data_IF_548505866497
#
_entry.id   IF_548505866497
#
_cell.length_a   1.000
_cell.length_b   1.000
_cell.length_c   1.000
_cell.angle_alpha   90.00
_cell.angle_beta   90.00
_cell.angle_gamma   90.00
#
_symmetry.space_group_name_H-M   'P 1'
#
loop_
_entity.id
_entity.type
_entity.pdbx_description
1 polymer ?
#
# COMPACT_ATOMS: atom_id res chain seq x y z
N UNK A 1 32.31 -7.55 -18.80
CA UNK A 1 32.12 -7.28 -17.11
C UNK A 1 30.58 -8.06 -16.70
N UNK A 2 30.99 -9.30 -15.85
CA UNK A 2 29.94 -10.25 -15.51
C UNK A 2 28.75 -9.43 -14.46
N UNK A 3 27.61 -8.71 -14.52
CA UNK A 3 27.01 -8.08 -13.61
C UNK A 3 26.38 -8.78 -12.49
N UNK A 4 27.19 -9.17 -11.63
CA UNK A 4 26.67 -9.86 -10.22
C UNK A 4 25.62 -9.80 -9.92
N UNK A 5 24.86 -11.10 -9.85
CA UNK A 5 23.41 -10.97 -9.67
C UNK A 5 22.76 -10.36 -8.53
N UNK A 6 22.00 -9.61 -8.28
CA UNK A 6 21.66 -9.00 -6.91
C UNK A 6 21.23 -10.25 -6.21
N UNK A 7 21.20 -10.19 -4.46
CA UNK A 7 20.96 -11.41 -4.03
C UNK A 7 19.58 -11.85 -3.81
N UNK A 8 19.40 -13.05 -3.28
CA UNK A 8 17.99 -13.42 -3.81
C UNK A 8 16.73 -12.88 -3.09
N UNK A 9 17.14 -12.61 -1.99
CA UNK A 9 16.26 -11.49 -0.85
C UNK A 9 15.84 -10.24 -1.82
N UNK A 10 16.77 -9.34 -2.08
CA UNK A 10 16.28 -8.52 -2.87
C UNK A 10 15.73 -8.55 -4.18
N UNK A 11 16.26 -9.44 -4.85
CA UNK A 11 15.35 -9.91 -5.94
C UNK A 11 13.64 -10.23 -5.93
N UNK A 12 13.88 -10.91 -4.67
CA UNK A 12 12.49 -12.25 -4.48
C UNK A 12 11.34 -10.47 -3.82
N UNK A 13 12.33 -9.73 -3.25
CA UNK A 13 11.11 -8.59 -2.62
C UNK A 13 10.95 -7.51 -3.63
N UNK A 14 11.71 -7.26 -4.96
CA UNK A 14 11.77 -6.61 -5.75
C UNK A 14 10.54 -7.19 -6.67
N UNK A 15 10.49 -8.43 -7.18
CA UNK A 15 9.46 -9.07 -7.91
C UNK A 15 8.61 -9.08 -6.92
N UNK A 16 8.10 -9.44 -5.74
CA UNK A 16 7.13 -9.35 -5.16
C UNK A 16 6.39 -7.76 -4.81
N UNK A 17 6.93 -6.89 -4.77
CA UNK A 17 6.97 -5.28 -4.72
C UNK A 17 6.62 -4.91 -5.93
N UNK A 18 6.69 -5.54 -6.97
CA UNK A 18 6.44 -5.35 -8.94
C UNK A 18 4.68 -5.79 -8.49
N UNK A 19 4.08 -6.68 -7.88
CA UNK A 19 2.70 -6.76 -7.74
C UNK A 19 2.03 -5.78 -7.03
N UNK A 20 2.69 -5.24 -6.13
CA UNK A 20 2.29 -3.96 -5.08
C UNK A 20 1.87 -3.01 -5.92
N UNK A 21 2.28 -2.73 -7.47
CA UNK A 21 2.33 -1.78 -8.32
C UNK A 21 1.21 -1.75 -9.29
N UNK A 22 0.53 -2.73 -9.46
CA UNK A 22 -0.69 -3.21 -10.00
C UNK A 22 -1.62 -2.63 -9.18
N UNK A 23 -2.03 -2.28 -7.89
CA UNK A 23 -2.57 -1.52 -7.09
C UNK A 23 -2.41 -0.20 -7.51
N UNK A 24 -1.11 0.31 -7.54
CA UNK A 24 -0.84 1.97 -8.22
C UNK A 24 -1.18 1.97 -9.52
N UNK A 25 -1.34 1.01 -10.56
CA UNK A 25 -1.58 1.44 -11.82
C UNK A 25 -3.19 1.48 -11.87
N UNK A 26 -3.88 1.04 -10.70
CA UNK A 26 -4.70 1.02 -11.21
C UNK A 26 -5.66 2.58 -10.80
N UNK A 27 -5.53 2.55 -8.93
CA UNK A 27 -5.22 3.59 -8.58
C UNK A 27 -5.12 5.11 -9.75
N UNK A 28 -3.68 5.06 -10.13
CA UNK A 28 -3.58 6.32 -11.47
C UNK A 28 -4.20 6.60 -12.26
N UNK A 29 -4.70 5.05 -13.06
CA UNK A 29 -5.73 5.53 -13.91
C UNK A 29 -7.08 5.14 -14.10
N UNK A 30 -8.04 5.22 -13.12
CA UNK A 30 -9.45 4.85 -12.99
C UNK A 30 -9.87 6.48 -12.90
N UNK A 31 -9.15 7.40 -12.44
CA UNK A 31 -9.79 8.79 -12.28
C UNK A 31 -9.87 9.23 -13.77
N UNK A 32 -8.68 9.61 -14.34
CA UNK A 32 -8.55 9.98 -16.02
C UNK A 32 -9.17 8.83 -16.57
N UNK A 33 -9.07 7.50 -16.50
CA UNK A 33 -10.45 6.95 -17.78
C UNK A 33 -11.36 7.16 -17.49
N UNK A 34 -11.98 7.32 -16.49
CA UNK A 34 -13.23 7.65 -16.45
C UNK A 34 -13.66 9.05 -16.27
N UNK A 35 -12.99 10.09 -17.09
CA UNK A 35 -12.92 10.97 -17.13
C UNK A 35 -12.67 11.47 -18.64
N UNK A 36 -12.40 10.47 -19.50
CA UNK A 36 -12.32 10.41 -21.07
C UNK A 36 -13.67 10.64 -21.67
N UNK A 37 -13.69 11.50 -22.56
CA UNK A 37 -14.81 11.46 -23.70
C UNK A 37 -15.20 10.68 -24.51
N UNK A 38 -13.84 9.83 -24.70
CA UNK A 38 -14.25 8.17 -24.89
C UNK A 38 -14.48 7.33 -24.44
N UNK A 39 -14.73 7.10 -23.05
CA UNK A 39 -15.50 6.72 -22.24
C UNK A 39 -16.57 6.84 -22.06
N UNK A 40 -16.97 8.01 -22.17
CA UNK A 40 -18.49 8.87 -21.84
C UNK A 40 -19.46 8.58 -22.83
N UNK A 41 -18.83 8.39 -24.11
CA UNK A 41 -19.36 8.36 -25.23
C UNK A 41 -19.05 6.73 -25.43
N UNK A 42 -19.14 5.76 -24.78
CA UNK A 42 -19.25 4.28 -25.10
C UNK A 42 -20.30 4.13 -24.09
N UNK A 43 -20.41 4.46 -22.40
CA UNK A 43 -21.09 4.43 -21.59
C UNK A 43 -22.62 5.27 -21.26
N UNK A 44 -22.90 6.47 -21.97
CA UNK A 44 -23.31 7.58 -21.70
C UNK A 44 -22.79 8.62 -20.84
N UNK A 45 -23.43 9.55 -20.27
CA UNK A 45 -23.23 10.18 -19.44
C UNK A 45 -23.07 9.77 -17.57
N UNK A 46 -21.94 10.07 -17.28
CA UNK A 46 -21.84 9.48 -15.86
C UNK A 46 -21.72 10.55 -14.95
N UNK A 47 -23.11 10.73 -14.13
CA UNK A 47 -23.29 10.97 -13.01
C UNK A 47 -21.95 11.30 -12.32
N UNK A 48 -21.88 12.20 -11.23
CA UNK A 48 -21.14 12.47 -10.76
C UNK A 48 -20.95 10.91 -9.50
N UNK A 49 -22.01 10.65 -8.79
CA UNK A 49 -22.61 10.11 -7.72
C UNK A 49 -21.74 8.58 -8.40
N UNK A 50 -22.44 8.15 -9.88
CA UNK A 50 -22.33 7.13 -10.47
C UNK A 50 -20.59 6.87 -10.69
N UNK A 51 -20.03 8.00 -10.92
CA UNK A 51 -18.37 8.38 -10.91
C UNK A 51 -17.32 7.82 -9.45
N UNK A 52 -18.55 8.32 -8.20
CA UNK A 52 -17.77 7.92 -7.32
C UNK A 52 -18.08 5.66 -6.93
N UNK A 53 -19.07 5.74 -7.33
CA UNK A 53 -19.70 4.36 -7.38
C UNK A 53 -18.22 3.64 -8.04
N UNK A 54 -18.06 3.98 -9.35
CA UNK A 54 -16.85 3.21 -10.32
C UNK A 54 -16.15 3.39 -9.85
N UNK A 55 -15.54 4.62 -9.33
CA UNK A 55 -13.73 4.64 -8.17
C UNK A 55 -13.59 3.51 -7.14
N UNK A 56 -15.07 3.90 -6.70
CA UNK A 56 -14.83 2.95 -5.34
C UNK A 56 -15.16 1.28 -5.30
N UNK A 57 -15.51 0.98 -6.16
CA UNK A 57 -16.48 -0.04 -6.68
C UNK A 57 -15.11 -1.40 -6.18
N UNK A 58 -13.74 -1.26 -6.30
CA UNK A 58 -13.05 -2.32 -6.13
C UNK A 58 -12.35 -2.08 -4.54
N UNK A 59 -13.19 -1.38 -3.50
CA UNK A 59 -12.58 -1.43 -2.24
C UNK A 59 -12.98 -2.30 -1.52
N UNK A 60 -14.47 -2.20 -1.50
CA UNK A 60 -15.56 -3.42 -0.79
C UNK A 60 -14.99 -4.84 -1.10
N UNK A 61 -14.61 -5.41 -2.43
CA UNK A 61 -14.20 -6.79 -2.92
C UNK A 61 -12.76 -6.83 -2.31
N UNK A 62 -11.96 -6.04 -2.43
CA UNK A 62 -10.73 -6.00 -1.49
C UNK A 62 -10.83 -5.70 -0.02
N UNK A 63 -11.66 -5.20 0.53
CA UNK A 63 -11.20 -5.32 2.16
C UNK A 63 -12.19 -6.31 2.52
N UNK A 64 -12.52 -6.95 1.57
CA UNK A 64 -13.97 -8.60 1.99
C UNK A 64 -12.32 -9.59 2.23
N UNK A 65 -11.62 -9.49 0.85
CA UNK A 65 -10.87 -10.39 0.78
C UNK A 65 -9.62 -10.16 1.34
N UNK A 66 -9.03 -9.08 1.74
CA UNK A 66 -8.12 -8.93 2.98
C UNK A 66 -8.41 -9.16 4.41
N UNK A 67 -9.04 -9.43 4.68
CA UNK A 67 -9.95 -10.24 5.89
C UNK A 67 -9.15 -11.44 6.01
N UNK A 68 -9.86 -12.03 4.85
CA UNK A 68 -9.01 -13.60 4.63
C UNK A 68 -7.61 -14.17 4.43
N UNK A 69 -7.16 -13.27 3.55
CA UNK A 69 -5.75 -13.55 3.21
C UNK A 69 -5.28 -13.63 4.22
N UNK A 70 -4.55 -13.43 5.15
CA UNK A 70 -3.57 -13.74 6.30
C UNK A 70 -4.03 -15.11 6.49
N UNK A 71 -4.93 -15.48 7.16
CA UNK A 71 -5.29 -17.00 7.28
C UNK A 71 -4.73 -18.08 5.77
N UNK A 72 -5.35 -17.65 5.10
CA UNK A 72 -4.86 -18.20 3.38
C UNK A 72 -3.35 -18.08 3.42
N UNK A 73 -2.91 -17.47 3.27
CA UNK A 73 -1.25 -16.99 3.35
C UNK A 73 -0.51 -18.58 4.37
N UNK A 74 -0.83 -18.49 5.51
CA UNK A 74 -0.78 -19.51 6.91
C UNK A 74 -0.70 -20.39 6.11
N UNK A 75 -2.34 -20.91 5.32
CA UNK A 75 -2.41 -22.27 5.30
C UNK A 75 -1.27 -22.56 3.73
N UNK A 76 -1.54 -21.87 2.72
CA UNK A 76 -1.07 -21.68 1.18
C UNK A 76 0.41 -21.01 1.10
N UNK A 77 0.87 -20.51 1.80
CA UNK A 77 2.20 -19.62 1.34
C UNK A 77 1.67 -18.38 0.66
N UNK A 78 2.22 -16.69 1.53
CA UNK A 78 2.29 -16.19 1.40
C UNK A 78 2.39 -15.60 -0.48
N UNK A 79 3.52 -16.33 -1.46
CA UNK A 79 3.74 -16.43 -2.81
C UNK A 79 2.62 -17.01 -3.61
N UNK A 80 2.19 -18.19 -3.49
CA UNK A 80 1.38 -18.94 -4.17
C UNK A 80 -0.01 -17.26 -4.08
N UNK A 81 0.04 -16.95 -2.74
CA UNK A 81 -1.75 -15.69 -2.46
C UNK A 81 -1.25 -14.54 -3.41
N UNK A 82 -0.14 -13.78 -3.17
CA UNK A 82 -0.47 -13.00 -4.25
C UNK A 82 -0.66 -13.41 -6.10
N UNK A 83 0.44 -14.22 -6.03
CA UNK A 83 0.44 -14.75 -7.16
C UNK A 83 -0.84 -15.02 -8.05
N UNK A 84 -1.95 -15.80 -7.17
CA UNK A 84 -2.93 -15.88 -7.56
C UNK A 84 -3.70 -14.87 -7.55
N UNK A 85 -3.84 -13.72 -6.45
CA UNK A 85 -3.92 -12.41 -6.49
C UNK A 85 -3.62 -11.38 -7.86
N UNK A 86 -2.70 -11.27 -7.81
CA UNK A 86 -2.16 -11.05 -9.13
C UNK A 86 -3.34 -11.60 -10.96
N UNK A 87 -2.98 -12.95 -10.70
CA UNK A 87 -3.95 -13.74 -11.81
C UNK A 87 -5.59 -12.46 -12.03
N UNK A 88 -6.03 -12.86 -10.39
CA UNK A 88 -7.72 -12.71 -10.63
C UNK A 88 -7.75 -11.00 -10.84
N UNK A 89 -6.43 -9.77 -10.23
CA UNK A 89 -6.36 -8.57 -11.10
C UNK A 89 -6.45 -8.48 -12.78
N UNK A 90 -5.40 -9.10 -13.18
CA UNK A 90 -5.29 -9.55 -14.21
C UNK A 90 -6.92 -10.15 -15.13
N UNK A 91 -7.53 -11.22 -14.86
CA UNK A 91 -8.72 -11.27 -15.40
C UNK A 91 -9.34 -9.74 -15.17
N UNK A 92 -9.81 -9.21 -13.93
CA UNK A 92 -10.49 -8.11 -13.61
C UNK A 92 -10.25 -6.83 -14.88
N UNK A 93 -9.37 -6.66 -14.26
CA UNK A 93 -8.75 -5.62 -15.94
C UNK A 93 -8.95 -5.84 -17.31
N UNK A 94 -8.67 -7.83 -17.56
CA UNK A 94 -9.01 -7.78 -18.90
C UNK A 94 -10.43 -7.42 -19.11
N UNK A 95 -11.55 -8.12 -17.84
CA UNK A 95 -13.52 -7.49 -18.70
C UNK A 95 -13.54 -6.32 -18.51
N UNK A 96 -12.89 -5.35 -17.30
CA UNK A 96 -13.03 -3.72 -17.62
C UNK A 96 -12.58 -3.16 -19.16
N UNK A 97 -11.31 -3.65 -19.85
CA UNK A 97 -10.51 -3.40 -20.99
C UNK A 97 -11.76 -4.42 -22.22
N UNK A 98 -12.74 -5.08 -22.16
CA UNK A 98 -13.97 -5.78 -22.78
C UNK A 98 -14.86 -5.48 -23.11
N UNK A 99 -15.00 -4.25 -21.61
CA UNK A 99 -16.69 -3.89 -21.65
C UNK A 99 -16.96 -3.13 -22.21
N UNK A 100 -18.21 -3.54 -22.99
CA UNK A 100 -19.29 -2.72 -23.41
C UNK A 100 -20.48 -1.95 -22.86
N UNK A 101 -20.44 -2.65 -21.58
CA UNK A 101 -21.85 -1.68 -21.09
C UNK A 101 -21.18 -1.57 -19.41
N UNK A 102 -21.73 -0.60 -19.07
CA UNK A 102 -21.31 -0.21 -17.69
C UNK A 102 -20.82 -1.00 -16.51
N UNK A 103 -22.32 -2.31 -16.58
CA UNK A 103 -22.35 -3.19 -15.51
C UNK A 103 -21.13 -4.15 -15.77
N UNK A 104 -20.75 -4.46 -17.00
CA UNK A 104 -19.70 -5.40 -17.06
C UNK A 104 -18.21 -4.41 -16.76
N UNK A 105 -18.25 -3.37 -16.60
CA UNK A 105 -16.62 -2.72 -16.23
C UNK A 105 -16.90 -3.06 -14.84
N UNK A 106 -18.38 -2.42 -14.27
CA UNK A 106 -18.28 -2.71 -12.64
C UNK A 106 -17.87 -3.60 -12.07
N UNK A 107 -18.08 -4.79 -12.87
CA UNK A 107 -17.96 -6.55 -12.39
C UNK A 107 -16.57 -6.50 -12.41
N UNK A 108 -15.96 -6.34 -14.07
CA UNK A 108 -14.42 -6.54 -13.74
C UNK A 108 -13.60 -5.24 -12.72
N UNK A 109 -13.93 -4.28 -12.12
CA UNK A 109 -13.74 -3.93 -11.17
C UNK A 109 -13.76 -4.77 -9.73
N UNK A 110 -14.81 -5.13 -9.73
CA UNK A 110 -15.05 -6.51 -8.56
C UNK A 110 -13.88 -7.50 -8.05
N UNK A 111 -13.84 -7.80 -9.66
CA UNK A 111 -13.34 -8.93 -9.95
C UNK A 111 -12.08 -8.47 -9.49
N UNK A 112 -11.45 -7.29 -9.79
CA UNK A 112 -10.26 -6.94 -9.45
C UNK A 112 -9.78 -6.58 -8.59
N UNK A 113 -10.55 -5.98 -7.70
CA UNK A 113 -10.71 -5.68 -5.91
C UNK A 113 -10.26 -6.93 -5.35
N UNK A 114 -10.93 -8.32 -5.31
CA UNK A 114 -10.28 -9.39 -5.17
C UNK A 114 -9.21 -9.86 -5.19
N UNK A 115 -8.60 -9.70 -6.12
CA UNK A 115 -7.00 -9.78 -6.59
C UNK A 115 -6.44 -8.87 -5.69
N UNK A 116 -6.42 -7.47 -5.38
CA UNK A 116 -6.05 -6.88 -5.22
C UNK A 116 -6.01 -7.05 -3.83
N UNK A 117 -7.17 -7.42 -2.89
CA UNK A 117 -6.95 -7.74 -1.20
C UNK A 117 -6.17 -8.47 -0.94
N UNK A 118 -6.22 -9.93 -1.88
CA UNK A 118 -5.47 -11.02 -1.70
C UNK A 118 -3.81 -10.67 -2.15
N UNK A 119 -3.14 -9.58 -3.18
CA UNK A 119 -2.42 -9.62 -3.15
C UNK A 119 -1.31 -8.11 -2.25
N UNK A 120 -2.32 -7.32 -1.78
CA UNK A 120 -1.40 -6.21 -1.37
C UNK A 120 -1.71 -6.72 -0.06
N UNK A 121 -2.34 -7.44 0.69
CA UNK A 121 -1.65 -7.99 2.40
C UNK A 121 -0.92 -8.68 2.25
N UNK A 122 -0.38 -9.46 1.13
CA UNK A 122 0.73 -10.42 1.48
C UNK A 122 1.93 -10.33 0.93
N UNK A 123 2.16 -8.96 0.17
CA UNK A 123 3.03 -8.23 -0.63
C UNK A 123 3.97 -7.84 1.41
N UNK A 124 3.39 -7.23 1.58
CA UNK A 124 4.29 -6.55 2.79
C UNK A 124 4.80 -7.53 3.82
N UNK A 125 4.08 -8.27 3.92
CA UNK A 125 4.24 -9.58 4.82
C UNK A 125 5.54 -10.41 4.59
N UNK A 126 5.65 -10.81 3.09
CA UNK A 126 6.30 -11.54 2.57
C UNK A 126 7.60 -10.54 2.42
N UNK A 127 7.90 -9.82 2.06
CA UNK A 127 9.28 -8.81 2.56
C UNK A 127 9.92 -8.40 3.34
N UNK A 128 8.35 -8.02 4.30
CA UNK A 128 9.22 -8.05 5.93
C UNK A 128 9.87 -9.58 6.34
N UNK A 129 9.34 -10.40 6.20
CA UNK A 129 10.19 -11.65 6.27
C UNK A 129 11.31 -12.26 5.82
N UNK A 130 11.51 -12.02 4.49
CA UNK A 130 12.76 -12.30 3.74
C UNK A 130 13.49 -11.30 3.95
N UNK A 131 13.27 -10.02 4.51
CA UNK A 131 14.48 -8.85 4.86
C UNK A 131 15.06 -9.11 5.76
N UNK A 132 16.76 -9.00 5.89
CA UNK A 132 17.77 -9.11 6.72
C UNK A 132 17.00 -7.65 8.11
N UNK A 133 17.21 -8.43 9.22
CA UNK A 133 17.10 -7.37 10.62
C UNK A 133 17.50 -6.19 10.27
N UNK A 134 18.88 -6.12 9.89
CA UNK A 134 19.88 -4.96 9.49
C UNK A 134 18.79 -3.59 8.41
N UNK A 135 17.98 -4.42 7.10
CA UNK A 135 17.63 -4.22 6.34
C UNK A 135 16.44 -4.21 6.04
N UNK A 136 15.78 -4.03 6.83
CA UNK A 136 14.25 -4.73 7.16
C UNK A 136 13.09 -3.39 6.44
N UNK A 137 13.58 -1.99 7.69
CA UNK A 137 12.63 -0.96 6.48
C UNK A 137 13.03 -0.33 5.08
N UNK A 138 13.90 -0.80 4.50
CA UNK A 138 14.16 -0.54 3.48
C UNK A 138 13.53 -1.32 2.59
N UNK A 139 13.79 -2.76 2.88
CA UNK A 139 13.28 -3.88 2.22
C UNK A 139 11.34 -3.17 2.16
N UNK A 140 10.62 -3.01 3.15
CA UNK A 140 9.46 -2.94 3.48
C UNK A 140 8.59 -1.75 2.63
N UNK A 141 9.61 -0.47 2.58
CA UNK A 141 9.53 0.44 1.66
C UNK A 141 9.49 0.23 0.02
N UNK A 142 10.06 -0.98 -0.01
CA UNK A 142 9.72 -1.44 -2.14
C UNK A 142 8.29 -1.19 -2.55
N UNK A 143 7.72 -1.96 -1.41
CA UNK A 143 5.66 -1.91 -1.70
C UNK A 143 5.73 -0.70 -2.17
N UNK A 144 5.76 0.00 -1.09
CA UNK A 144 4.85 1.43 -1.52
C UNK A 144 5.54 2.37 -2.15
N UNK A 145 6.96 2.15 -2.46
CA UNK A 145 7.42 2.94 -3.84
C UNK A 145 7.40 2.85 -5.18
N UNK A 146 6.88 1.94 -4.71
CA UNK A 146 6.30 0.83 -6.19
C UNK A 146 5.01 1.19 -6.63
N UNK A 147 4.47 0.85 -5.41
CA UNK A 147 2.90 1.55 -5.76
C UNK A 147 2.60 2.94 -6.00
N UNK A 148 3.81 4.19 -5.72
CA UNK A 148 3.58 5.46 -6.05
C UNK A 148 3.99 5.44 -7.68
N UNK A 149 4.88 4.68 -7.80
CA UNK A 149 5.79 4.31 -9.87
C UNK A 149 4.63 4.13 -10.15
N UNK A 150 3.57 3.40 -9.64
CA UNK A 150 2.33 2.93 -10.67
C UNK A 150 1.34 4.16 -10.68
N UNK A 151 1.31 4.68 -9.89
CA UNK A 151 0.26 5.45 -9.98
C UNK A 151 0.35 6.57 -11.15
N UNK A 152 2.40 7.01 -10.95
CA UNK A 152 2.69 7.68 -11.61
C UNK A 152 2.61 7.43 -12.75
N UNK A 153 2.61 6.19 -12.92
CA UNK A 153 2.88 5.82 -14.55
C UNK A 153 1.55 5.27 -14.79
N UNK A 154 0.44 4.70 -14.12
CA UNK A 154 -1.00 4.56 -14.54
C UNK A 154 -1.65 6.56 -15.32
N UNK A 155 -1.46 7.52 -14.60
CA UNK A 155 -1.56 8.56 -14.96
C UNK A 155 -1.18 9.30 -16.07
N UNK A 156 0.50 8.63 -16.27
CA UNK A 156 0.86 9.59 -17.01
C UNK A 156 0.43 8.40 -18.69
N UNK A 157 0.21 7.31 -18.51
CA UNK A 157 -0.42 6.61 -19.56
C UNK A 157 -1.94 7.25 -20.40
N UNK A 158 -2.32 7.53 -19.11
CA UNK A 158 -3.66 8.24 -19.67
C UNK A 158 -3.61 9.59 -19.89
N UNK A 159 -2.67 10.19 -19.72
CA UNK A 159 -2.50 11.76 -20.27
C UNK A 159 -2.21 11.27 -21.59
N UNK A 160 -1.07 10.31 -22.25
CA UNK A 160 -0.80 9.47 -23.36
C UNK A 160 -2.03 9.38 -24.42
N UNK A 161 -2.49 8.72 -23.65
CA UNK A 161 -3.68 7.39 -24.26
C UNK A 161 -4.54 8.85 -25.11
N UNK A 162 -5.33 9.46 -23.66
CA UNK A 162 -5.90 10.62 -24.23
C UNK A 162 -5.99 11.32 -25.45
N UNK A 163 -4.64 11.93 -25.96
CA UNK A 163 -4.16 12.31 -27.13
C UNK A 163 -4.64 10.91 -28.86
N UNK A 164 -5.21 10.21 -28.14
CA UNK A 164 -5.73 9.58 -29.30
C UNK A 164 -7.31 9.31 -29.57
N UNK A 165 -7.92 10.45 -29.43
CA UNK A 165 -8.94 11.31 -29.57
C UNK A 165 -9.96 10.40 -29.25
N UNK A 166 -11.24 10.25 -29.83
CA UNK A 166 -12.51 10.03 -29.44
C UNK A 166 -12.40 8.16 -29.13
N UNK A 167 -11.81 7.66 -30.11
CA UNK A 167 -11.04 6.47 -30.06
C UNK A 167 -11.60 5.64 -28.67
N UNK A 168 -12.15 4.80 -28.87
CA UNK A 168 -12.24 4.05 -27.08
C UNK A 168 -11.05 2.90 -26.89
N UNK A 169 -9.96 3.15 -28.04
CA UNK A 169 -8.44 2.54 -27.75
C UNK A 169 -7.82 3.56 -26.30
N UNK A 170 -8.25 4.63 -26.42
CA UNK A 170 -7.74 5.61 -25.25
C UNK A 170 -8.27 5.09 -24.03
N UNK A 171 -9.22 4.90 -23.97
CA UNK A 171 -9.54 4.03 -22.24
C UNK A 171 -9.42 2.88 -22.18
N UNK A 172 -9.11 2.16 -23.13
CA UNK A 172 -9.08 0.69 -23.16
C UNK A 172 -7.37 0.06 -22.98
N UNK A 173 -6.46 1.16 -23.23
CA UNK A 173 -5.25 0.64 -23.62
C UNK A 173 -4.59 0.69 -22.39
N UNK A 174 -4.75 2.08 -21.03
CA UNK A 174 -4.15 1.43 -19.94
C UNK A 174 -4.80 0.16 -19.36
N UNK A 175 -5.75 -0.28 -19.27
CA UNK A 175 -6.65 -1.34 -18.93
C UNK A 175 -6.04 -2.83 -19.24
N UNK A 176 -5.75 -2.51 -20.55
CA UNK A 176 -5.38 -3.70 -20.90
C UNK A 176 -3.73 -4.05 -20.70
N UNK A 177 -2.59 -2.61 -20.45
CA UNK A 177 -1.51 -2.92 -20.26
C UNK A 177 -1.49 -3.29 -18.58
N UNK A 178 -2.58 -2.52 -17.61
CA UNK A 178 -2.20 -3.46 -16.85
C UNK A 178 -2.75 -4.74 -16.57
N UNK A 179 -3.72 -5.34 -17.34
CA UNK A 179 -4.24 -6.83 -17.76
C UNK A 179 -2.86 -7.54 -17.70
N UNK A 180 -2.16 -6.98 -18.63
CA UNK A 180 -1.05 -8.10 -19.22
C UNK A 180 -0.25 -7.74 -18.40
N UNK A 181 0.32 -6.72 -17.69
CA UNK A 181 1.34 -6.77 -16.14
C UNK A 181 0.91 -7.72 -15.35
N UNK A 182 -0.49 -7.85 -14.83
CA UNK A 182 -0.92 -8.92 -13.91
C UNK A 182 -0.72 -9.90 -14.45
N UNK A 183 -0.78 -10.69 -15.63
CA UNK A 183 -0.63 -11.93 -16.21
C UNK A 183 0.90 -12.29 -15.91
N UNK A 184 1.70 -11.53 -16.58
CA UNK A 184 2.91 -11.20 -16.04
C UNK A 184 3.04 -11.45 -14.76
N UNK A 185 2.99 -10.86 -13.95
CA UNK A 185 3.49 -10.71 -12.61
C UNK A 185 3.00 -11.53 -11.80
N UNK A 186 1.52 -12.07 -12.06
CA UNK A 186 1.36 -14.27 -11.71
C UNK A 186 2.62 -15.00 -12.12
N UNK A 187 2.91 -14.74 -12.96
CA UNK A 187 4.75 -15.94 -12.77
C UNK A 187 5.87 -15.54 -11.85
N UNK A 188 5.43 -14.66 -10.37
CA UNK A 188 6.15 -14.30 -9.62
C UNK A 188 6.34 -15.46 -8.79
N UNK A 189 4.67 -16.41 -8.41
CA UNK A 189 4.76 -17.73 -8.09
C UNK A 189 6.54 -18.61 -8.84
N UNK A 190 7.08 -18.50 -9.81
CA UNK A 190 7.89 -19.52 -9.88
C UNK A 190 9.52 -18.62 -10.17
N UNK A 191 9.18 -17.44 -8.90
CA UNK A 191 10.43 -17.27 -9.54
C UNK A 191 11.04 -15.82 -8.08
N UNK A 192 10.08 -16.62 -7.23
CA UNK A 192 10.16 -16.04 -5.81
C UNK A 192 10.19 -17.27 -4.86
N UNK A 193 10.53 -17.43 -3.82
CA UNK A 193 11.17 -18.64 -2.84
C UNK A 193 10.01 -18.06 -1.96
N UNK A 194 9.27 -19.38 -1.35
CA UNK A 194 8.84 -18.93 0.35
C UNK A 194 9.48 -18.31 0.87
N UNK A 195 8.99 -17.54 2.33
CA UNK A 195 9.61 -17.05 3.26
C UNK A 195 10.33 -18.33 4.11
N UNK A 196 11.43 -18.33 4.39
CA UNK A 196 12.42 -19.19 5.59
C UNK A 196 11.55 -19.13 6.72
N UNK A 197 11.02 -18.13 7.36
CA UNK A 197 9.72 -18.21 8.78
C UNK A 197 8.77 -18.88 7.97
N UNK A 198 8.26 -18.75 7.05
CA UNK A 198 6.73 -19.89 6.89
C UNK A 198 7.47 -21.04 6.75
N UNK A 199 8.24 -21.71 5.84
CA UNK A 199 8.72 -23.18 6.17
C UNK A 199 9.52 -23.93 7.09
N UNK A 200 9.73 -22.38 8.42
CA UNK A 200 10.25 -22.99 9.70
C UNK A 200 8.78 -23.55 10.16
N UNK A 201 7.62 -22.57 10.13
CA UNK A 201 6.19 -22.66 10.78
C UNK A 201 5.50 -24.15 10.12
N UNK A 202 5.83 -24.48 9.11
CA UNK A 202 5.31 -26.00 8.03
C UNK A 202 6.31 -27.04 8.71
N UNK A 203 7.44 -26.68 9.37
CA UNK A 203 8.04 -28.36 9.96
C UNK A 203 9.13 -28.37 8.97
N UNK A 204 9.41 -27.75 7.57
CA UNK A 204 10.60 -27.70 6.67
C UNK A 204 11.54 -26.92 6.79
N UNK A 205 12.02 -27.55 7.70
CA UNK A 205 13.59 -26.89 8.38
C UNK A 205 14.74 -26.78 7.55
N UNK A 206 14.82 -27.98 6.37
CA UNK A 206 15.93 -28.27 5.46
C UNK A 206 15.56 -26.82 4.33
N UNK A 207 14.49 -27.08 3.95
CA UNK A 207 14.37 -25.89 2.78
C UNK A 207 14.58 -24.77 3.50
N UNK A 208 14.42 -23.88 4.49
CA UNK A 208 13.98 -23.21 5.42
C UNK A 208 15.56 -22.62 5.57
N UNK A 209 16.53 -23.58 6.18
CA UNK A 209 18.39 -23.58 5.89
C UNK A 209 18.72 -23.19 4.29
N UNK A 210 18.90 -23.68 3.52
CA UNK A 210 18.93 -23.72 2.20
C UNK A 210 18.19 -22.08 1.77
N UNK A 211 17.22 -21.82 1.84
CA UNK A 211 16.70 -20.31 1.49
C UNK A 211 17.69 -19.20 1.79
N UNK A 212 18.29 -19.44 3.47
CA UNK A 212 18.19 -18.54 4.24
C UNK A 212 19.78 -18.76 3.84
N UNK A 213 20.63 -19.89 4.02
CA UNK A 213 21.76 -19.68 3.16
C UNK A 213 21.79 -19.13 1.94
N UNK A 214 21.25 -18.99 0.98
CA UNK A 214 21.43 -18.57 -0.07
C UNK A 214 21.04 -16.69 -0.54
N UNK A 215 20.38 -16.61 0.68
CA UNK A 215 20.30 -15.11 1.50
C UNK A 215 21.67 -14.45 2.00
N UNK A 216 22.70 -15.38 2.22
CA UNK A 216 23.37 -14.80 3.14
C UNK A 216 24.60 -15.16 2.19
N UNK A 217 25.08 -15.74 1.22
CA UNK A 217 25.63 -15.66 0.33
C UNK A 217 25.78 -14.24 -0.98
N UNK A 218 24.39 -14.06 -1.02
CA UNK A 218 24.08 -12.85 -2.23
C UNK A 218 24.27 -11.65 -1.09
N UNK A 219 24.76 -11.41 -0.04
CA UNK A 219 24.97 -9.76 0.42
C UNK A 219 25.55 -8.40 -0.29
N UNK A 220 26.83 -8.96 -1.43
CA UNK A 220 27.39 -8.16 -2.03
C UNK A 220 26.88 -7.17 -3.00
N UNK A 221 25.66 -7.65 -3.56
CA UNK A 221 25.67 -6.66 -4.87
C UNK A 221 24.38 -6.20 -4.85
N UNK A 222 23.89 -6.15 -3.47
CA UNK A 222 22.66 -5.06 -2.61
C UNK A 222 23.11 -3.43 -2.81
N UNK A 223 24.04 -3.20 -3.22
CA UNK A 223 24.75 -1.80 -3.20
C UNK A 223 24.29 -0.73 -4.64
N UNK A 224 23.53 -1.90 -6.02
CA UNK A 224 23.26 -0.99 -6.99
C UNK A 224 21.88 -0.52 -6.84
N UNK A 225 21.03 -1.38 -5.90
CA UNK A 225 19.61 -0.88 -6.10
C UNK A 225 19.38 -0.17 -4.91
N UNK A 226 20.30 -0.34 -4.05
CA UNK A 226 20.12 0.88 -3.04
C UNK A 226 20.23 2.38 -3.53
N UNK A 227 20.72 2.43 -4.99
CA UNK A 227 21.02 4.31 -5.38
C UNK A 227 19.61 4.23 -6.06
N UNK A 228 18.90 3.60 -6.04
CA UNK A 228 17.14 4.13 -6.38
C UNK A 228 16.71 4.52 -5.26
N UNK A 229 16.25 4.08 -3.99
CA UNK A 229 15.40 3.49 -3.06
C UNK A 229 15.80 4.41 -2.14
N UNK A 230 17.10 5.19 -2.09
CA UNK A 230 17.78 6.01 -1.00
C UNK A 230 17.19 7.13 -0.85
N UNK A 231 16.50 8.32 -1.37
CA UNK A 231 16.34 9.12 -0.74
C UNK A 231 14.92 9.36 0.16
N UNK A 232 14.24 8.33 -0.58
CA UNK A 232 12.95 8.08 0.21
C UNK A 232 12.91 7.23 2.29
N UNK A 233 13.94 6.43 1.64
CA UNK A 233 13.64 5.58 3.08
C UNK A 233 14.80 5.80 4.11
N UNK A 234 15.66 7.14 3.39
CA UNK A 234 17.01 7.32 4.61
C UNK A 234 15.70 8.24 5.34
N UNK A 235 15.23 9.01 5.28
CA UNK A 235 14.28 9.77 6.10
C UNK A 235 13.54 8.93 6.81
N UNK A 236 13.04 7.95 6.76
CA UNK A 236 12.25 6.94 7.61
C UNK A 236 13.01 6.54 8.24
N UNK A 237 14.36 5.90 7.97
CA UNK A 237 15.06 5.22 8.88
C UNK A 237 15.71 5.86 9.72
N UNK A 238 16.27 7.14 9.57
CA UNK A 238 16.83 8.27 10.48
C UNK A 238 16.20 8.75 11.66
N UNK A 239 14.65 8.90 11.23
CA UNK A 239 13.67 9.50 12.48
C UNK A 239 13.03 8.73 13.18
N UNK A 240 13.22 7.37 12.61
CA UNK A 240 12.10 6.61 13.74
C UNK A 240 11.09 6.09 13.05
N UNK A 241 9.92 5.19 13.31
CA UNK A 241 8.97 5.07 13.01
C UNK A 241 7.82 5.87 13.46
N UNK A 242 7.60 6.13 14.81
CA UNK A 242 7.18 6.69 15.85
C UNK A 242 7.35 8.70 15.58
N UNK A 243 8.56 8.68 15.50
CA UNK A 243 8.62 10.40 15.08
C UNK A 243 8.03 10.64 13.79
N UNK A 244 8.27 9.81 12.21
CA UNK A 244 8.15 10.18 11.23
C UNK A 244 6.35 10.39 11.15
N UNK A 245 5.96 9.66 11.99
CA UNK A 245 4.30 9.33 12.10
C UNK A 245 3.52 10.51 12.61
N UNK A 246 4.10 10.70 13.91
CA UNK A 246 4.46 12.43 14.69
C UNK A 246 4.64 13.26 13.48
N UNK A 247 5.48 13.97 13.35
CA UNK A 247 5.86 15.19 12.26
C UNK A 247 4.85 15.01 10.94
N UNK A 248 4.84 13.69 10.24
CA UNK A 248 3.78 13.75 9.18
C UNK A 248 2.76 13.96 9.34
N UNK A 249 1.68 13.12 10.39
CA UNK A 249 0.49 13.67 10.91
C UNK A 249 0.02 15.16 11.05
N UNK A 250 1.06 16.15 11.58
CA UNK A 250 0.86 17.39 12.07
C UNK A 250 1.29 17.78 11.18
N UNK A 251 1.63 17.61 10.01
CA UNK A 251 2.25 18.63 8.43
C UNK A 251 1.10 18.63 7.85
N UNK A 252 0.60 16.88 7.45
CA UNK A 252 -0.49 16.89 6.91
C UNK A 252 -1.89 17.97 7.48
N UNK A 253 -2.32 17.34 8.35
CA UNK A 253 -3.17 18.55 9.52
C UNK A 253 -3.08 20.10 9.45
N UNK A 254 -1.53 20.76 9.18
CA UNK A 254 -1.73 22.05 9.58
C UNK A 254 -1.97 22.45 7.88
N UNK A 255 -0.95 21.68 6.79
CA UNK A 255 -1.84 21.57 5.37
C UNK A 255 -2.92 21.52 5.12
N UNK A 256 -3.48 20.76 5.00
CA UNK A 256 -5.15 20.51 5.38
C UNK A 256 -5.93 21.85 5.97
N UNK A 257 -5.77 22.03 6.96
CA UNK A 257 -6.03 23.57 7.42
C UNK A 257 -5.74 24.39 6.48
N UNK A 258 -4.70 24.98 6.53
CA UNK A 258 -3.89 26.17 5.17
C UNK A 258 -5.50 25.79 3.95
N UNK A 259 -5.37 24.78 3.08
CA UNK A 259 -5.81 24.84 1.98
C UNK A 259 -7.52 25.42 2.47
N UNK A 260 -8.25 24.35 3.38
CA UNK A 260 -9.18 24.86 4.01
C UNK A 260 -9.75 26.39 4.12
N UNK A 261 -8.67 26.87 4.93
CA UNK A 261 -8.66 28.91 5.39
C UNK A 261 -9.31 29.23 3.90
N UNK A 262 -7.93 28.96 3.26
CA UNK A 262 -8.14 29.71 1.87
C UNK A 262 -9.51 29.44 1.18
N UNK A 263 -9.96 28.18 1.02
CA UNK A 263 -11.53 28.31 0.60
C UNK A 263 -12.53 29.01 1.53
N UNK A 264 -12.42 28.76 2.60
CA UNK A 264 -13.34 29.34 3.79
C UNK A 264 -13.10 30.95 3.54
N UNK A 265 -11.51 31.65 3.03
CA UNK A 265 -11.96 33.27 2.86
C UNK A 265 -12.30 33.71 1.44
N UNK A 266 -13.03 32.62 0.35
CA UNK A 266 -12.89 33.08 -0.67
C UNK A 266 -11.64 33.40 -1.50
N UNK A 267 -10.27 33.51 -1.15
CA UNK A 267 -9.03 33.80 -1.56
C UNK A 267 -9.29 32.80 -3.40
N UNK A 268 -9.03 31.88 -3.45
CA UNK A 268 -9.18 30.70 -4.34
C UNK A 268 -9.70 31.21 -5.76
N UNK A 269 -9.47 31.97 -6.74
CA UNK A 269 -10.07 32.32 -7.96
C UNK A 269 -8.98 31.62 -8.41
N UNK A 270 -9.86 30.80 -10.07
CA UNK A 270 -9.15 30.02 -11.18
C UNK A 270 -8.05 31.25 -11.91
N UNK A 271 -9.09 32.50 -12.21
CA UNK A 271 -7.78 33.77 -13.10
C UNK A 271 -7.27 34.70 -11.94
N UNK A 272 -7.42 35.00 -10.48
CA UNK A 272 -6.60 35.90 -10.27
C UNK A 272 -5.94 35.25 -8.65
N UNK A 273 -4.98 35.78 -8.13
CA UNK A 273 -4.60 36.17 -6.70
C UNK A 273 -3.33 34.75 -6.51
N UNK A 274 -3.26 35.02 -5.51
CA UNK A 274 -1.89 34.01 -4.53
C UNK A 274 -2.47 32.74 -4.66
N UNK A 275 -3.50 32.75 -3.50
CA UNK A 275 -4.32 31.13 -3.05
C UNK A 275 -4.68 30.06 -4.06
N UNK A 276 -4.52 30.47 -5.34
CA UNK A 276 -4.78 28.88 -5.96
C UNK A 276 -3.15 28.04 -6.38
N UNK A 277 -1.91 29.09 -6.63
CA UNK A 277 -0.59 28.72 -6.14
C UNK A 277 -0.76 28.29 -4.67
N UNK A 278 -1.06 28.53 -3.52
CA UNK A 278 -0.50 28.32 -2.17
C UNK A 278 -1.69 26.89 -2.38
N UNK A 279 -3.08 26.73 -2.95
CA UNK A 279 -3.60 25.16 -3.20
C UNK A 279 -2.74 24.34 -3.67
N UNK A 280 -2.29 24.82 -5.08
CA UNK A 280 -1.51 23.94 -5.96
C UNK A 280 -0.20 23.23 -5.00
N UNK A 281 0.26 24.31 -4.49
CA UNK A 281 1.82 23.77 -3.81
C UNK A 281 1.29 23.11 -2.64
N UNK A 282 0.77 23.30 -1.61
CA UNK A 282 0.16 22.26 -0.45
C UNK A 282 -0.38 20.96 -0.96
N UNK A 283 -1.08 20.76 -1.90
CA UNK A 283 -1.28 19.35 -2.72
C UNK A 283 -0.01 18.62 -3.12
N UNK A 284 0.73 19.40 -3.63
CA UNK A 284 1.93 18.43 -3.65
C UNK A 284 3.19 18.31 -2.59
N UNK A 285 2.85 19.34 -1.88
CA UNK A 285 3.51 19.19 -0.28
C UNK A 285 2.49 18.12 0.69
N UNK A 286 1.59 17.68 0.28
CA UNK A 286 1.05 16.92 0.87
C UNK A 286 1.41 15.51 0.57
N UNK A 287 1.52 15.71 -0.65
CA UNK A 287 2.11 14.06 -1.16
C UNK A 287 3.10 13.50 -0.93
N UNK A 288 3.88 14.67 -0.81
CA UNK A 288 5.21 14.57 -0.52
C UNK A 288 5.26 13.94 0.82
N UNK A 289 4.93 14.89 1.68
CA UNK A 289 4.85 14.49 3.34
C UNK A 289 4.02 13.00 3.67
N UNK A 290 2.77 12.59 2.91
CA UNK A 290 2.52 11.77 3.07
C UNK A 290 3.19 10.60 2.49
N UNK A 291 3.70 10.59 1.68
CA UNK A 291 4.59 9.09 1.08
C UNK A 291 5.70 9.05 1.70
N UNK A 292 6.68 10.53 2.74
CA UNK A 292 7.67 10.07 3.28
C UNK A 292 7.54 9.42 4.63
N UNK A 293 6.19 10.12 5.10
CA UNK A 293 6.30 9.87 6.72
C UNK A 293 4.68 8.50 7.09
N UNK A 294 3.86 8.84 6.65
CA UNK A 294 2.67 7.95 6.80
C UNK A 294 2.49 6.88 5.92
N UNK A 295 3.03 6.86 4.89
CA UNK A 295 2.59 5.65 3.60
C UNK A 295 3.32 4.95 3.92
N UNK A 296 5.15 4.94 3.94
CA UNK A 296 6.15 3.74 4.73
C UNK A 296 6.28 3.93 6.50
N UNK A 297 6.02 5.19 7.49
CA UNK A 297 6.11 4.50 8.47
C UNK A 297 5.03 3.57 9.22
N UNK A 298 4.04 3.87 9.04
CA UNK A 298 2.65 3.31 9.58
C UNK A 298 2.62 2.05 8.98
N UNK A 299 3.26 2.13 7.84
CA UNK A 299 3.27 0.30 7.17
C UNK A 299 3.76 -0.33 7.97
N UNK A 300 5.23 0.05 7.83
CA UNK A 300 6.50 -0.68 8.35
C UNK A 300 6.07 -1.52 10.04
N UNK A 301 5.71 0.27 10.72
CA UNK A 301 5.28 -0.01 12.36
C UNK A 301 4.39 -1.12 12.90
N UNK A 302 3.46 -1.34 11.41
CA UNK A 302 2.11 -2.36 11.67
C UNK A 302 2.67 -3.65 11.45
N UNK A 303 3.78 -4.04 10.82
CA UNK A 303 4.09 -5.20 10.45
C UNK A 303 5.32 -5.95 11.33
N UNK A 304 6.26 -4.29 11.64
CA UNK A 304 7.25 -4.77 13.23
C UNK A 304 6.15 -5.01 14.58
N UNK A 305 5.16 -4.74 14.46
CA UNK A 305 4.73 -4.85 15.71
C UNK A 305 3.86 -5.98 16.11
N UNK A 306 3.92 -6.76 15.24
CA UNK A 306 2.70 -7.39 15.35
C UNK A 306 3.77 -9.18 16.07
N UNK A 307 3.26 -9.87 16.78
CA UNK A 307 3.27 -11.10 17.13
C UNK A 307 3.57 -11.77 15.53
N UNK A 308 5.18 -13.00 15.51
CA UNK A 308 4.80 -13.11 14.84
C UNK A 308 3.86 -14.81 13.99
N UNK A 309 3.13 -15.00 15.42
CA UNK A 309 2.20 -16.21 14.76
C UNK A 309 1.36 -15.39 14.54
N UNK A 310 0.61 -14.34 14.86
CA UNK A 310 -0.87 -13.47 14.37
C UNK A 310 -0.39 -12.51 13.42
N UNK A 311 0.99 -12.15 12.98
CA UNK A 311 1.41 -11.32 12.12
C UNK A 311 0.31 -10.95 10.77
N UNK A 312 0.37 -12.45 10.48
CA UNK A 312 -0.58 -12.54 8.79
C UNK A 312 -1.85 -11.98 8.98
N UNK A 313 -2.33 -12.62 9.76
CA UNK A 313 -3.94 -12.45 10.10
C UNK A 313 -4.30 -11.31 10.73
N UNK A 314 -3.31 -10.66 11.48
CA UNK A 314 -3.40 -9.22 12.22
C UNK A 314 -3.42 -8.26 11.18
N UNK A 315 -2.21 -8.44 10.25
CA UNK A 315 -1.73 -7.74 8.89
C UNK A 315 -2.99 -7.64 8.08
N UNK A 316 -3.51 -8.33 8.01
CA UNK A 316 -4.81 -8.89 7.13
C UNK A 316 -5.73 -7.70 7.77
N UNK A 317 -6.21 -8.14 8.53
CA UNK A 317 -7.11 -7.23 9.52
C UNK A 317 -7.05 -5.89 9.10
N UNK A 318 -6.06 -5.16 9.66
CA UNK A 318 -5.61 -4.03 9.51
C UNK A 318 -5.55 -3.36 7.79
N UNK A 319 -4.90 -4.25 6.85
CA UNK A 319 -5.51 -4.11 5.40
C UNK A 319 -6.52 -4.03 5.32
N UNK A 320 -7.67 -4.81 5.69
CA UNK A 320 -9.08 -4.43 5.47
C UNK A 320 -9.77 -3.52 6.01
N UNK A 321 -9.37 -3.06 6.80
CA UNK A 321 -10.04 -1.73 7.80
C UNK A 321 -9.34 -0.51 6.99
N UNK A 322 -8.15 -0.17 6.50
CA UNK A 322 -7.79 0.35 5.55
C UNK A 322 -8.28 0.60 4.39
N UNK A 323 -8.79 -0.52 3.75
CA UNK A 323 -9.80 -0.61 2.69
C UNK A 323 -10.87 0.20 2.98
N UNK A 324 -12.11 -0.45 3.72
CA UNK A 324 -13.06 -0.09 4.39
C UNK A 324 -13.23 1.46 4.60
N UNK A 325 -11.87 2.14 5.05
CA UNK A 325 -11.85 3.62 5.57
C UNK A 325 -11.53 4.27 4.48
N UNK A 326 -11.08 3.70 3.25
CA UNK A 326 -10.55 4.39 2.22
C UNK A 326 -11.94 4.08 1.24
N UNK A 327 -12.74 3.08 1.22
CA UNK A 327 -13.80 3.37 0.35
C UNK A 327 -14.73 4.41 0.99
N UNK A 328 -14.99 4.61 2.06
CA UNK A 328 -15.75 5.66 3.19
C UNK A 328 -15.78 7.00 3.08
N UNK A 329 -14.30 7.22 2.80
CA UNK A 329 -13.79 8.39 2.61
C UNK A 329 -13.96 8.70 0.89
N UNK A 330 -13.59 7.85 -0.37
CA UNK A 330 -13.88 8.21 -1.60
C UNK A 330 -15.64 7.81 -1.68
N UNK A 331 -16.26 7.73 -1.16
CA UNK A 331 -18.02 8.09 -1.53
C UNK A 331 -18.19 9.34 -0.90
N UNK A 332 -17.45 9.97 0.67
CA UNK A 332 -18.26 10.94 1.13
C UNK A 332 -17.57 12.19 0.59
N UNK A 333 -16.36 12.05 0.29
CA UNK A 333 -15.50 12.93 -0.33
C UNK A 333 -16.21 13.76 -1.77
N UNK A 334 -17.14 13.51 -2.70
CA UNK A 334 -17.47 14.21 -3.38
C UNK A 334 -18.92 14.84 -2.86
N UNK A 335 -19.18 14.26 -2.01
CA UNK A 335 -21.01 14.64 -1.32
C UNK A 335 -20.37 16.38 -0.66
N UNK A 336 -19.18 16.04 0.32
CA UNK A 336 -18.65 17.10 1.02
C UNK A 336 -18.35 18.07 -0.02
N UNK A 337 -17.83 18.01 -0.89
CA UNK A 337 -16.78 18.87 -1.71
C UNK A 337 -18.10 19.82 -2.36
N UNK A 338 -19.26 19.18 -2.80
CA UNK A 338 -20.00 19.62 -3.36
C UNK A 338 -21.09 20.95 -2.66
N UNK A 339 -20.93 20.13 -1.15
CA UNK A 339 -22.16 21.12 -0.27
C UNK A 339 -21.00 21.96 0.34
N UNK A 340 -19.52 21.97 0.84
CA UNK A 340 -18.45 23.14 1.34
C UNK A 340 -17.51 22.74 0.69
N UNK A 341 -16.57 23.89 0.12
CA UNK A 341 -15.04 23.37 -0.22
C UNK A 341 -14.35 23.45 0.40
N UNK A 342 -14.32 24.25 1.78
CA UNK A 342 -13.82 24.10 2.65
C UNK A 342 -13.96 23.28 4.13
N UNK A 343 -15.18 22.88 4.31
CA UNK A 343 -15.39 21.93 4.93
C UNK A 343 -15.01 20.53 5.11
N UNK A 344 -15.02 19.68 3.77
CA UNK A 344 -13.82 18.70 3.30
C UNK A 344 -12.87 18.65 3.68
N UNK A 345 -11.71 20.15 3.92
CA UNK A 345 -10.31 20.04 3.97
C UNK A 345 -10.39 20.53 5.63
N UNK A 346 -10.87 20.92 6.57
CA UNK A 346 -11.27 20.82 7.96
C UNK A 346 -11.75 19.40 8.21
N UNK A 347 -12.96 18.67 8.35
CA UNK A 347 -13.00 17.30 8.17
C UNK A 347 -11.86 16.19 8.28
N UNK A 348 -11.29 16.29 7.21
CA UNK A 348 -9.63 15.38 7.22
C UNK A 348 -8.74 15.99 7.61
N UNK A 349 -8.73 17.50 8.02
CA UNK A 349 -7.99 17.95 9.13
C UNK A 349 -7.59 17.35 10.25
N UNK A 350 -8.73 17.86 10.74
CA UNK A 350 -8.96 17.06 12.73
C UNK A 350 -9.29 15.80 12.53
N UNK A 351 -9.57 15.40 11.35
CA UNK A 351 -9.48 13.83 11.50
C UNK A 351 -8.11 13.11 11.64
N UNK A 352 -7.35 13.48 10.79
CA UNK A 352 -6.21 13.77 10.85
C UNK A 352 -4.85 13.56 11.92
N UNK A 353 -5.94 15.00 12.78
CA UNK A 353 -4.95 15.61 14.03
C UNK A 353 -5.44 14.44 14.82
N UNK A 354 -6.21 13.86 15.16
CA UNK A 354 -7.33 12.93 16.14
C UNK A 354 -6.15 11.60 16.03
N UNK A 355 -6.26 11.38 14.81
CA UNK A 355 -5.18 10.01 14.54
C UNK A 355 -3.70 10.39 15.10
N UNK A 356 -3.43 11.23 14.78
CA UNK A 356 -1.75 11.83 15.17
C UNK A 356 -1.67 11.88 16.65
N UNK A 357 -2.88 12.05 17.55
CA UNK A 357 -2.82 11.91 19.02
C UNK A 357 -3.32 10.56 19.27
N UNK A 358 -4.05 9.84 18.54
CA UNK A 358 -3.93 8.27 18.94
C UNK A 358 -2.52 7.49 18.76
N UNK A 359 -1.56 8.19 17.53
CA UNK A 359 -0.73 7.71 17.59
C UNK A 359 0.19 7.35 18.30
N UNK A 360 0.48 9.35 18.85
CA UNK A 360 1.09 9.52 19.74
C UNK A 360 1.09 8.35 21.22
N UNK A 361 -0.34 8.04 21.79
CA UNK A 361 -0.43 7.53 22.89
C UNK A 361 -0.59 5.81 22.68
N UNK A 362 -0.46 5.58 21.57
CA UNK A 362 0.04 4.18 21.40
C UNK A 362 0.83 3.57 20.77
N UNK A 363 1.25 4.29 19.71
CA UNK A 363 2.62 3.91 19.22
C UNK A 363 3.78 3.64 19.86
N UNK A 364 4.48 2.58 19.89
CA UNK A 364 5.98 2.29 20.48
C UNK A 364 6.87 2.72 18.85
N UNK A 365 8.40 3.17 19.36
CA UNK A 365 9.08 2.85 18.29
C UNK A 365 9.77 1.78 18.37
N UNK A 366 9.83 1.58 17.20
CA UNK A 366 10.35 -0.02 16.62
C UNK A 366 11.21 0.50 16.07
N UNK A 367 12.16 1.08 15.54
CA UNK A 367 13.62 1.42 15.12
C UNK A 367 14.70 1.07 15.78
N UNK A 368 15.30 -0.46 14.88
CA UNK A 368 16.70 -0.40 15.64
C UNK A 368 16.64 -1.73 16.59
N UNK A 369 15.23 -2.58 16.92
CA UNK A 369 14.69 -3.07 17.72
C UNK A 369 14.67 -4.86 16.66
N UNK A 370 14.53 -5.53 17.30
CA UNK A 370 14.48 -7.42 16.75
C UNK A 370 12.70 -7.49 16.84
N UNK A 371 12.15 -8.09 16.34
CA UNK A 371 10.31 -8.04 16.18
C UNK A 371 9.80 -8.57 17.69
N UNK A 372 11.10 -9.53 18.26
CA UNK A 372 10.78 -9.83 19.79
C UNK A 372 11.05 -9.06 20.73
N UNK A 373 12.10 -8.33 20.24
CA UNK A 373 11.97 -7.21 21.48
C UNK A 373 11.16 -6.15 21.26
N UNK A 374 10.56 -5.97 20.15
CA UNK A 374 9.11 -4.77 20.16
C UNK A 374 8.14 -5.48 20.63
N UNK A 375 7.89 -6.68 21.00
CA UNK A 375 7.12 -7.68 21.52
C UNK A 375 7.05 -7.74 23.03
N UNK A 376 7.99 -7.65 23.20
CA UNK A 376 8.47 -7.76 25.05
C UNK A 376 8.11 -6.07 25.25
N UNK A 377 8.68 -4.99 24.62
CA UNK A 377 8.34 -3.90 24.64
C UNK A 377 6.54 -3.94 25.08
N UNK A 378 6.20 -4.17 24.19
CA UNK A 378 4.24 -4.41 24.30
C UNK A 378 3.81 -5.13 25.53
N UNK A 379 4.54 -5.99 25.91
CA UNK A 379 3.81 -6.91 26.62
C UNK A 379 4.60 -6.37 28.23
N UNK A 380 5.12 -5.35 28.09
CA UNK A 380 5.76 -4.72 29.44
C UNK A 380 5.07 -3.85 29.38
N UNK A 381 4.44 -2.43 28.62
CA UNK A 381 3.77 -1.77 28.65
C UNK A 381 2.06 -2.30 28.68
N UNK A 382 1.76 -3.54 28.59
CA UNK A 382 0.64 -3.39 29.41
C UNK A 382 0.54 -3.80 30.70
N UNK A 383 1.66 -4.51 30.99
CA UNK A 383 2.13 -5.08 32.41
C UNK A 383 1.74 -3.72 33.47
N UNK A 384 2.67 -3.11 33.46
CA UNK A 384 2.45 -1.93 33.53
C UNK A 384 0.73 -0.66 33.81
N UNK A 385 0.49 -0.80 32.65
CA UNK A 385 -0.93 -0.19 32.37
C UNK A 385 -2.11 -0.89 33.02
N UNK A 386 -2.15 -2.30 33.49
CA UNK A 386 -3.07 -3.08 33.77
C UNK A 386 -2.74 -3.12 35.49
N UNK A 387 -1.84 -2.94 35.89
CA UNK A 387 -1.16 -2.82 36.95
C UNK A 387 -0.92 -4.46 37.78
N UNK A 388 -0.40 -5.85 36.77
CA UNK A 388 -0.51 -7.26 36.74
C UNK A 388 1.36 -7.33 36.63
N UNK A 389 1.48 -7.66 37.58
CA UNK A 389 2.81 -8.47 37.43
C UNK A 389 3.63 -9.20 36.25
N UNK A 390 4.46 -9.02 36.19
CA UNK A 390 5.44 -9.22 34.56
C UNK A 390 5.51 -10.99 34.51
N UNK A 391 5.16 -12.00 35.29
CA UNK A 391 4.91 -13.26 35.63
C UNK A 391 3.90 -14.03 35.21
N UNK A 392 2.65 -13.46 34.89
CA UNK A 392 1.74 -13.99 34.58
C UNK A 392 1.33 -14.31 33.45
N UNK A 393 1.77 -13.71 32.32
CA UNK A 393 2.11 -14.32 30.91
C UNK A 393 3.05 -15.13 30.40
N UNK A 394 2.83 -16.49 30.72
CA UNK A 394 3.63 -17.39 30.45
C UNK A 394 4.60 -17.30 29.07
N UNK A 395 5.60 -16.38 28.31
CA UNK A 395 6.26 -17.03 26.94
C UNK A 395 6.52 -18.63 26.99
N UNK A 396 5.82 -18.76 26.03
CA UNK A 396 6.52 -19.75 25.53
C UNK A 396 7.65 -19.68 25.03
N UNK A 397 8.65 -20.36 25.85
CA UNK A 397 10.02 -20.03 25.31
C UNK A 397 10.20 -21.08 23.91
N UNK A 398 10.12 -20.89 22.61
CA UNK A 398 10.66 -21.35 21.82
C UNK A 398 12.19 -21.49 22.06
N UNK A 399 12.37 -22.76 22.19
CA UNK A 399 14.11 -23.11 22.79
C UNK A 399 14.64 -23.09 21.07
N UNK A 400 15.78 -21.89 21.34
CA UNK A 400 16.72 -21.84 20.35
C UNK A 400 17.83 -23.24 20.60
N UNK A 401 17.25 -23.98 19.48
CA UNK A 401 18.40 -25.39 19.70
C UNK A 401 19.30 -24.76 18.73
N UNK A 402 20.58 -24.81 19.05
CA UNK A 402 22.14 -23.95 19.27
C UNK A 402 22.57 -25.27 17.93
#
# INVERSE_FOLDING_TARGET
MKLAMPPLYVRASLISSCVAMLFGLDTGSIGPVTTMPSFEATFGHVSPTMHGVIVSSVLIPGALTALVAGVLADRFGHVRLFSLGALIYAVGAALECAATVLGLFIFGRLVKGVGEGLFLSNVYVQVSEMAPARRRGVMTALPQFLIVTGIVLGFFMCYGTARLGPSTIAWRLPLAVASALGFALSSAYFLVPPSPRWLLSKGRFDEARAVAATFLASGVSALVILAVTIPATFLADKWGRRTSSLVGGVAISAIMLVMGSLYAADEVHADRGAGKWIVIVSIFLFAIVYSGTWAIGFRTFLVESLPATTRSSASSLAQSANWLANYVVALITPVLVAKSSFGAYYLFAFATLFCTIVVALVMVETRGHSLEEVERRYLERKSRASGVAPGGLRLRRIRTAA
#
